data_IF_583438874001
#
_entry.id   IF_583438874001
#
_cell.length_a   1.000
_cell.length_b   1.000
_cell.length_c   1.000
_cell.angle_alpha   90.00
_cell.angle_beta   90.00
_cell.angle_gamma   90.00
#
_symmetry.space_group_name_H-M   'P 1'
#
loop_
_entity.id
_entity.type
_entity.pdbx_description
1 polymer ?
#
# COMPACT_ATOMS: atom_id res chain seq x y z
N UNK A 1 -9.45 2.69 -33.79
CA UNK A 1 -8.56 2.09 -33.47
C UNK A 1 -8.74 0.68 -34.13
N UNK A 2 -8.98 0.45 -35.47
CA UNK A 2 -9.20 -0.13 -36.30
C UNK A 2 -7.93 -0.80 -37.52
N UNK A 3 -7.00 -1.12 -36.81
CA UNK A 3 -5.69 -1.49 -37.19
C UNK A 3 -6.03 -2.92 -37.42
N UNK A 4 -6.00 -3.75 -38.34
CA UNK A 4 -5.82 -5.37 -38.37
C UNK A 4 -4.58 -6.05 -37.25
N UNK A 5 -3.71 -5.45 -37.05
CA UNK A 5 -3.06 -5.59 -35.74
C UNK A 5 -3.55 -5.91 -34.72
N UNK A 6 -4.65 -4.54 -34.50
CA UNK A 6 -4.61 -4.47 -33.13
C UNK A 6 -6.02 -5.50 -32.70
N UNK A 7 -7.15 -5.48 -33.84
CA UNK A 7 -7.85 -6.44 -33.72
C UNK A 7 -7.43 -8.17 -33.49
N UNK A 8 -6.48 -8.42 -34.39
CA UNK A 8 -5.94 -9.72 -33.65
C UNK A 8 -5.43 -9.96 -32.40
N UNK A 9 -4.84 -8.69 -31.39
CA UNK A 9 -4.81 -8.58 -30.22
C UNK A 9 -5.87 -8.58 -29.63
N UNK A 10 -6.64 -7.70 -29.57
CA UNK A 10 -8.43 -8.52 -28.92
C UNK A 10 -9.01 -9.59 -29.41
N UNK A 11 -8.57 -9.83 -30.26
CA UNK A 11 -9.39 -11.50 -30.39
C UNK A 11 -8.44 -12.76 -29.16
N UNK A 12 -7.10 -12.24 -29.56
CA UNK A 12 -5.97 -12.99 -28.63
C UNK A 12 -6.50 -13.24 -27.44
N UNK A 13 -6.75 -12.21 -26.82
CA UNK A 13 -6.92 -11.57 -24.98
C UNK A 13 -8.60 -12.28 -25.10
N UNK A 14 -9.35 -11.99 -25.93
CA UNK A 14 -10.99 -12.82 -25.84
C UNK A 14 -10.46 -14.02 -25.63
N UNK A 15 -9.68 -14.78 -26.54
CA UNK A 15 -9.65 -16.01 -26.39
C UNK A 15 -9.25 -17.02 -25.27
N UNK A 16 -8.55 -15.62 -24.63
CA UNK A 16 -7.33 -16.52 -23.47
C UNK A 16 -7.97 -15.88 -22.35
N UNK A 17 -9.56 -15.68 -22.16
CA UNK A 17 -10.20 -14.95 -20.77
C UNK A 17 -9.76 -13.57 -20.74
N UNK A 18 -8.54 -12.95 -21.03
CA UNK A 18 -7.98 -11.81 -20.45
C UNK A 18 -9.09 -10.66 -20.43
N UNK A 19 -9.93 -10.58 -21.57
CA UNK A 19 -10.99 -9.24 -21.59
C UNK A 19 -12.02 -9.57 -22.01
N UNK A 20 -13.08 -8.96 -20.93
CA UNK A 20 -14.46 -8.88 -20.59
C UNK A 20 -15.15 -7.65 -21.30
N UNK A 21 -15.39 -7.82 -22.59
CA UNK A 21 -16.42 -6.78 -23.35
C UNK A 21 -17.23 -6.42 -22.31
N UNK A 22 -17.28 -5.08 -21.25
CA UNK A 22 -18.91 -4.47 -20.89
C UNK A 22 -19.92 -4.24 -21.67
N UNK A 23 -21.09 -4.91 -21.38
CA UNK A 23 -22.43 -4.43 -21.75
C UNK A 23 -22.58 -2.95 -21.92
N UNK A 24 -23.02 -2.68 -23.40
CA UNK A 24 -23.24 -0.67 -23.57
C UNK A 24 -24.36 -0.87 -22.60
N UNK A 25 -24.16 1.27 -22.36
CA UNK A 25 -24.55 1.48 -20.87
C UNK A 25 -24.43 1.00 -19.81
N UNK A 26 -23.36 0.11 -19.17
CA UNK A 26 -23.30 0.14 -18.41
C UNK A 26 -21.90 0.37 -17.74
N UNK A 27 -21.81 1.16 -16.83
CA UNK A 27 -20.52 1.28 -15.81
C UNK A 27 -19.52 0.45 -15.98
N UNK A 28 -18.51 0.48 -16.20
CA UNK A 28 -17.61 -0.28 -16.24
C UNK A 28 -16.61 -0.60 -14.99
N UNK A 29 -17.02 0.53 -14.27
CA UNK A 29 -16.43 0.38 -12.79
C UNK A 29 -16.37 -0.06 -11.77
N UNK A 30 -17.71 -0.84 -12.15
CA UNK A 30 -18.59 -1.82 -10.94
C UNK A 30 -17.49 -3.31 -11.08
N UNK A 31 -17.19 -3.62 -12.88
CA UNK A 31 -16.56 -4.55 -13.44
C UNK A 31 -15.65 -5.09 -13.20
N UNK A 32 -14.78 -4.01 -13.35
CA UNK A 32 -13.23 -3.95 -12.85
C UNK A 32 -12.87 -3.65 -11.33
N UNK A 33 -13.82 -3.56 -10.34
CA UNK A 33 -13.63 -3.14 -8.75
C UNK A 33 -14.13 -4.69 -8.26
N UNK A 34 -15.65 -4.72 -8.70
CA UNK A 34 -15.78 -6.34 -8.06
C UNK A 34 -14.92 -7.85 -8.64
N UNK A 35 -14.66 -7.90 -9.90
CA UNK A 35 -13.52 -8.30 -10.05
C UNK A 35 -12.04 -8.44 -9.21
N UNK A 36 -11.45 -6.98 -9.07
CA UNK A 36 -10.56 -6.98 -8.26
C UNK A 36 -10.85 -7.47 -6.94
N UNK A 37 -11.85 -7.22 -6.10
CA UNK A 37 -12.37 -7.80 -4.84
C UNK A 37 -12.08 -9.03 -4.55
N UNK A 38 -12.84 -9.93 -5.94
CA UNK A 38 -13.55 -11.01 -5.72
C UNK A 38 -12.29 -11.82 -5.35
N UNK A 39 -11.33 -11.55 -6.87
CA UNK A 39 -10.01 -12.62 -6.58
C UNK A 39 -8.74 -11.73 -5.78
N UNK A 40 -9.16 -11.02 -4.99
CA UNK A 40 -8.56 -10.57 -3.95
C UNK A 40 -6.70 -10.56 -4.77
N UNK A 41 -7.17 -9.04 -6.20
CA UNK A 41 -6.04 -8.93 -6.94
C UNK A 41 -6.03 -7.50 -7.44
N UNK A 42 -4.67 -7.24 -7.77
CA UNK A 42 -4.05 -6.07 -8.22
C UNK A 42 -5.24 -5.10 -9.43
N UNK A 43 -5.32 -4.26 -9.36
CA UNK A 43 -6.13 -3.05 -10.22
C UNK A 43 -5.12 -2.18 -10.65
N UNK A 44 -4.66 -1.96 -11.62
CA UNK A 44 -4.08 -1.31 -12.73
C UNK A 44 -5.24 0.00 -12.91
N UNK A 45 -5.05 1.44 -12.73
CA UNK A 45 -5.69 2.83 -12.72
C UNK A 45 -5.39 3.37 -12.26
N UNK A 46 -5.02 5.11 -12.89
CA UNK A 46 -4.72 5.94 -12.16
C UNK A 46 -6.45 6.78 -11.55
N UNK A 47 -7.62 6.13 -11.77
CA UNK A 47 -8.74 6.92 -11.21
C UNK A 47 -8.76 6.67 -9.71
N UNK A 48 -9.16 8.37 -9.15
CA UNK A 48 -8.97 8.34 -7.44
C UNK A 48 -9.98 7.79 -7.27
N UNK A 49 -11.37 7.19 -7.70
CA UNK A 49 -12.22 6.30 -7.60
C UNK A 49 -13.14 7.66 -6.30
N UNK A 50 -13.17 8.85 -6.85
CA UNK A 50 -13.24 9.80 -5.53
C UNK A 50 -15.06 10.15 -5.85
N UNK A 51 -15.74 9.69 -6.87
CA UNK A 51 -17.04 9.80 -7.46
C UNK A 51 -18.54 9.50 -6.13
N UNK A 52 -19.44 9.89 -5.84
CA UNK A 52 -20.54 10.19 -5.15
C UNK A 52 -20.86 8.18 -4.91
N UNK A 53 -20.75 7.48 -5.96
CA UNK A 53 -20.90 6.54 -6.30
C UNK A 53 -20.00 5.43 -5.52
N UNK A 54 -18.56 5.97 -5.24
CA UNK A 54 -17.84 4.82 -4.46
C UNK A 54 -17.75 5.63 -2.66
N UNK A 55 -18.29 6.40 -2.51
CA UNK A 55 -18.89 6.86 -0.66
C UNK A 55 -19.94 5.41 -0.45
N UNK A 56 -20.28 5.06 -1.32
CA UNK A 56 -21.13 3.92 -0.92
C UNK A 56 -20.36 2.41 -0.04
N UNK A 57 -19.10 2.31 -0.34
CA UNK A 57 -18.26 1.33 -0.18
C UNK A 57 -17.77 1.59 1.01
N UNK A 58 -18.33 3.18 1.84
CA UNK A 58 -17.42 3.20 3.20
C UNK A 58 -16.39 3.47 3.28
N UNK A 59 -16.21 4.33 4.40
CA UNK A 59 -14.72 5.56 4.81
C UNK A 59 -13.58 4.56 5.42
N UNK A 60 -13.48 3.30 5.81
CA UNK A 60 -12.93 2.92 6.44
C UNK A 60 -12.22 1.48 6.06
N UNK A 61 -12.89 0.54 5.29
CA UNK A 61 -12.79 -0.60 4.33
C UNK A 61 -12.52 -0.13 3.10
N UNK A 62 -12.62 0.74 2.25
CA UNK A 62 -12.57 0.70 1.11
C UNK A 62 -11.29 2.15 0.98
N UNK A 63 -10.87 2.78 1.79
CA UNK A 63 -9.19 3.80 1.28
C UNK A 63 -8.49 2.50 1.93
N UNK A 64 -8.34 2.07 2.42
CA UNK A 64 -7.41 0.61 3.09
C UNK A 64 -7.29 -0.63 2.11
N UNK A 65 -8.54 -0.64 1.49
CA UNK A 65 -8.30 -1.73 0.23
C UNK A 65 -7.69 -1.26 -0.98
N UNK A 66 -8.06 0.11 -1.04
CA UNK A 66 -7.35 1.25 -2.28
C UNK A 66 -6.18 0.91 -2.35
N UNK A 67 -5.36 1.51 -1.08
CA UNK A 67 -4.16 1.44 -1.15
C UNK A 67 -3.43 0.21 -1.23
N UNK A 68 -3.51 -0.87 -0.70
CA UNK A 68 -3.25 -2.47 -1.14
C UNK A 68 -3.31 -2.64 -2.63
N UNK A 69 -4.19 -2.45 -3.31
CA UNK A 69 -4.50 -2.97 -4.80
C UNK A 69 -4.45 -2.32 -5.67
N UNK A 70 -4.36 -1.03 -5.74
CA UNK A 70 -4.22 -0.04 -6.50
C UNK A 70 -2.90 0.23 -6.85
N UNK A 71 -2.40 -0.17 -8.73
CA UNK A 71 -1.67 0.53 -9.01
C UNK A 71 -1.66 1.46 -9.86
N UNK A 72 -1.25 2.59 -9.53
CA UNK A 72 -0.76 3.58 -10.55
C UNK A 72 0.06 3.62 -11.81
N UNK A 73 0.29 4.17 -12.71
CA UNK A 73 1.31 4.01 -14.01
C UNK A 73 1.44 5.17 -14.61
N UNK A 74 2.85 5.71 -15.26
CA UNK A 74 2.98 6.59 -15.76
C UNK A 74 4.12 6.25 -17.34
N UNK A 75 3.76 6.77 -17.99
CA UNK A 75 4.38 6.89 -19.14
C UNK A 75 5.94 7.65 -19.20
N UNK A 76 6.90 6.87 -19.62
CA UNK A 76 7.96 7.22 -19.77
C UNK A 76 8.84 7.17 -20.82
N UNK A 77 9.80 7.42 -21.53
CA UNK A 77 10.46 7.05 -22.52
C UNK A 77 10.79 6.34 -22.38
N UNK A 78 10.91 5.02 -21.75
CA UNK A 78 11.71 3.83 -21.28
C UNK A 78 10.35 2.78 -21.51
N UNK A 79 8.80 3.41 -21.31
CA UNK A 79 7.72 2.42 -21.32
C UNK A 79 7.11 3.37 -20.40
N UNK A 80 6.32 2.13 -20.05
CA UNK A 80 5.41 2.12 -18.52
C UNK A 80 5.99 1.81 -17.42
N UNK A 81 5.80 3.04 -16.44
CA UNK A 81 6.23 2.74 -15.01
C UNK A 81 5.26 2.69 -14.31
N UNK A 82 5.57 1.56 -13.20
CA UNK A 82 4.25 0.92 -12.14
C UNK A 82 4.46 1.43 -10.82
N UNK A 83 3.74 2.68 -10.21
CA UNK A 83 3.70 2.88 -9.14
C UNK A 83 3.16 1.85 -8.15
N UNK A 84 3.75 0.47 -7.31
CA UNK A 84 2.94 -0.71 -6.65
C UNK A 84 2.67 -0.17 -5.38
N UNK A 85 1.72 -0.55 -4.75
CA UNK A 85 1.22 -0.60 -3.61
C UNK A 85 2.10 -0.92 -2.62
N UNK A 86 2.37 -0.50 -1.08
CA UNK A 86 3.40 -0.46 -0.48
C UNK A 86 3.58 -1.44 0.39
N UNK A 87 4.88 -2.97 0.44
CA UNK A 87 4.90 -4.12 0.67
C UNK A 87 4.48 -3.85 2.10
N UNK A 88 4.07 -3.14 2.94
CA UNK A 88 3.88 -3.48 4.46
C UNK A 88 2.66 -2.00 4.11
N UNK A 89 1.18 -2.53 5.35
CA UNK A 89 0.28 -1.67 5.36
C UNK A 89 0.77 -0.45 6.59
N UNK A 90 0.69 0.75 6.13
CA UNK A 90 0.87 2.27 7.47
C UNK A 90 -0.55 2.21 8.52
N UNK A 91 -0.20 0.86 9.60
CA UNK A 91 -1.12 1.19 10.29
C UNK A 91 -0.21 0.59 11.80
N UNK A 92 -0.82 0.53 12.66
CA UNK A 92 -0.14 -0.14 14.09
C UNK A 92 0.31 -1.32 14.13
N UNK A 93 1.51 -1.69 14.22
CA UNK A 93 1.59 -3.61 14.59
C UNK A 93 2.27 -3.66 14.87
N UNK A 94 2.11 -5.10 15.57
CA UNK A 94 2.49 -5.77 16.99
C UNK A 94 3.08 -6.87 16.61
N UNK A 95 4.72 -7.03 16.77
CA UNK A 95 5.12 -8.61 15.66
C UNK A 95 4.95 -9.71 17.35
N UNK A 96 5.14 -10.94 16.44
CA UNK A 96 5.16 -11.77 17.41
C UNK A 96 6.37 -11.86 18.53
N UNK A 97 7.26 -11.01 18.82
CA UNK A 97 8.22 -11.08 19.49
C UNK A 97 7.42 -9.93 20.68
N UNK A 98 6.55 -9.49 20.56
CA UNK A 98 5.85 -8.08 21.10
C UNK A 98 6.61 -6.75 20.73
N UNK A 99 6.92 -6.48 20.32
CA UNK A 99 7.63 -4.75 19.47
C UNK A 99 6.30 -4.39 18.74
N UNK A 100 6.55 -2.95 19.00
CA UNK A 100 5.27 -2.48 18.80
C UNK A 100 5.66 -1.37 17.61
N UNK A 101 5.37 -1.05 16.45
CA UNK A 101 5.56 -0.19 15.36
C UNK A 101 3.95 0.77 15.37
N UNK A 102 4.67 2.06 15.26
CA UNK A 102 3.39 2.96 15.67
C UNK A 102 3.50 3.99 14.24
N UNK A 103 2.97 4.03 13.02
CA UNK A 103 3.10 5.29 12.24
C UNK A 103 3.11 6.78 13.00
N UNK A 104 3.50 7.50 12.66
CA UNK A 104 3.26 8.92 13.22
C UNK A 104 2.61 9.71 11.94
N UNK A 105 1.28 10.28 12.30
CA UNK A 105 0.40 11.10 11.19
C UNK A 105 1.27 12.33 10.96
N UNK A 106 1.68 12.44 9.52
CA UNK A 106 2.48 13.28 8.94
C UNK A 106 1.48 14.41 8.25
N UNK A 107 1.53 15.56 8.21
CA UNK A 107 0.37 16.72 7.46
C UNK A 107 0.63 16.25 6.54
N UNK A 108 -0.26 16.22 5.39
CA UNK A 108 0.06 15.82 3.70
C UNK A 108 -0.93 14.38 3.38
N UNK A 109 -1.42 14.38 2.65
CA UNK A 109 -2.17 13.29 1.88
C UNK A 109 -1.11 12.89 0.63
N UNK A 110 -0.44 12.11 0.45
CA UNK A 110 0.65 11.58 -0.80
C UNK A 110 1.93 11.97 -0.62
N UNK A 111 2.05 13.29 -0.35
CA UNK A 111 3.64 13.68 -0.39
C UNK A 111 4.39 12.46 1.42
N UNK A 112 5.30 11.73 1.31
CA UNK A 112 6.02 11.64 2.61
C UNK A 112 5.86 9.90 2.79
N UNK A 113 5.18 9.18 1.99
CA UNK A 113 5.37 7.99 2.61
C UNK A 113 5.99 7.38 2.63
N UNK A 114 6.76 7.72 1.93
CA UNK A 114 8.57 6.57 1.85
C UNK A 114 8.85 7.10 2.90
N UNK A 115 9.29 9.06 3.79
CA UNK A 115 9.57 8.94 4.78
C UNK A 115 8.82 9.15 5.93
N UNK A 116 8.22 8.63 5.84
CA UNK A 116 6.80 8.35 7.12
C UNK A 116 7.88 8.48 8.53
N UNK A 117 7.81 9.10 9.52
CA UNK A 117 8.49 8.40 10.99
C UNK A 117 7.59 7.64 10.97
N UNK A 118 8.05 6.81 12.01
CA UNK A 118 7.71 5.45 13.00
C UNK A 118 8.36 5.24 14.46
N UNK A 119 7.23 5.23 15.50
CA UNK A 119 7.89 4.89 16.50
C UNK A 119 7.81 3.22 16.99
N UNK A 120 9.44 2.76 16.70
CA UNK A 120 9.42 1.92 17.23
C UNK A 120 9.47 1.30 18.98
N UNK A 121 8.96 0.60 19.48
CA UNK A 121 9.05 -0.42 20.96
C UNK A 121 9.74 -1.61 20.93
N UNK A 122 10.88 -1.84 21.53
CA UNK A 122 11.08 -3.10 21.34
C UNK A 122 11.42 -3.15 22.56
N UNK A 123 11.34 -4.59 23.27
CA UNK A 123 11.52 -5.07 24.57
C UNK A 123 13.34 -4.87 24.75
N UNK A 124 14.13 -4.77 25.76
CA UNK A 124 15.56 -4.53 26.03
C UNK A 124 15.82 -6.10 26.05
N UNK A 125 16.59 -6.59 25.21
CA UNK A 125 17.09 -8.28 25.54
C UNK A 125 17.80 -7.72 26.97
N UNK A 126 17.39 -9.31 28.01
CA UNK A 126 17.93 -9.03 29.13
C UNK A 126 19.04 -9.95 29.66
N UNK A 127 20.22 -8.93 28.88
CA UNK A 127 21.23 -9.29 29.46
C UNK A 127 22.38 -8.08 29.59
N UNK A 128 21.63 -7.45 30.77
CA UNK A 128 22.40 -6.32 31.02
C UNK A 128 23.01 -7.04 32.09
N UNK A 129 24.51 -7.77 31.87
CA UNK A 129 25.50 -7.65 33.24
C UNK A 129 25.49 -6.66 33.96
N UNK A 130 25.46 -7.05 35.22
CA UNK A 130 25.28 -5.60 36.59
C UNK A 130 26.85 -5.78 36.60
N UNK A 131 27.51 -4.71 35.66
CA UNK A 131 28.94 -4.03 36.21
C UNK A 131 28.59 -3.35 37.43
N UNK A 132 28.85 -3.87 38.20
CA UNK A 132 28.65 -3.19 39.70
C UNK A 132 30.30 -2.19 39.85
N UNK A 133 30.09 -1.05 39.53
CA UNK A 133 30.93 0.06 40.09
C UNK A 133 31.28 -0.20 41.52
N UNK A 134 32.50 -0.81 41.82
CA UNK A 134 33.01 -0.46 43.40
C UNK A 134 33.89 0.65 43.49
N UNK A 135 33.29 1.45 44.38
CA UNK A 135 33.50 2.44 44.97
C UNK A 135 35.39 3.00 45.58
N UNK A 136 35.61 4.20 45.00
CA UNK A 136 36.69 4.59 45.84
C UNK A 136 36.15 5.99 46.81
N UNK A 137 35.93 6.23 48.22
CA UNK A 137 35.53 7.37 48.79
C UNK A 137 36.87 8.65 48.57
N UNK A 138 37.08 9.34 47.91
CA UNK A 138 37.57 10.51 47.80
C UNK A 138 37.67 11.51 48.90
N UNK A 139 38.92 11.36 49.48
CA UNK A 139 39.09 12.38 50.52
C UNK A 139 39.11 14.16 50.45
N UNK A 140 38.25 14.41 51.41
CA UNK A 140 38.10 16.21 50.84
C UNK A 140 39.38 17.10 51.97
N UNK A 141 39.31 17.76 51.37
CA UNK A 141 40.93 18.67 51.48
C UNK A 141 40.30 20.06 51.99
N UNK A 142 40.33 20.38 53.21
CA UNK A 142 39.88 21.09 54.23
C UNK A 142 38.63 22.12 54.25
#
# INVERSE_FOLDING_TARGET
MDGPVNKAFIEKWKNADALYATPTGSNDDWYWLYAAIKFKCLIVTNDEMRDHTFHLLGNDFFPRWKERHQVHFRFTDAGPDFDMPPPCSVVIQESEKGHWHIPIETEGEGEGEAEREWLCITRANSRTTRHSITTTPGVPLY
#
